data_IF_582554200828
#
_entry.id   IF_582554200828
#
_cell.length_a   1.000
_cell.length_b   1.000
_cell.length_c   1.000
_cell.angle_alpha   90.00
_cell.angle_beta   90.00
_cell.angle_gamma   90.00
#
_symmetry.space_group_name_H-M   'P 1'
#
loop_
_entity.id
_entity.type
_entity.pdbx_description
1 polymer ?
#
# COMPACT_ATOMS: atom_id res chain seq x y z
N UNK A 1 -18.42 1.57 21.66
CA UNK A 1 -17.45 1.88 20.58
C UNK A 1 -16.41 2.71 20.61
N UNK A 2 -14.98 2.32 20.56
CA UNK A 2 -13.94 3.87 20.21
C UNK A 2 -14.75 4.81 20.09
N UNK A 3 -14.34 6.46 20.42
CA UNK A 3 -15.22 7.59 19.93
C UNK A 3 -13.56 7.73 18.74
N UNK A 4 -13.87 7.65 17.82
CA UNK A 4 -12.99 7.63 16.41
C UNK A 4 -12.27 8.95 16.52
N UNK A 5 -12.76 10.21 16.61
CA UNK A 5 -12.41 11.77 16.90
C UNK A 5 -11.27 11.96 17.94
N UNK A 6 -11.23 10.99 19.05
CA UNK A 6 -10.24 11.05 19.90
C UNK A 6 -9.31 10.34 20.12
N UNK A 7 -8.10 10.96 20.76
CA UNK A 7 -7.22 9.70 20.59
C UNK A 7 -7.65 8.82 21.48
N UNK A 8 -6.97 7.39 21.01
CA UNK A 8 -5.55 7.49 19.98
C UNK A 8 -5.87 7.32 19.03
N UNK A 9 -6.82 7.55 18.09
CA UNK A 9 -7.71 7.10 16.99
C UNK A 9 -7.57 8.35 16.60
N UNK A 10 -8.88 9.98 17.20
CA UNK A 10 -8.09 11.00 16.21
C UNK A 10 -8.05 11.03 14.68
N UNK A 11 -9.61 10.82 14.21
CA UNK A 11 -9.35 10.64 12.69
C UNK A 11 -9.50 12.42 12.21
N UNK A 12 -8.87 12.39 11.17
CA UNK A 12 -9.30 14.35 10.80
C UNK A 12 -10.36 13.75 10.10
N UNK A 13 -11.36 15.39 9.34
CA UNK A 13 -12.26 15.33 8.70
C UNK A 13 -12.43 14.29 7.06
N UNK A 14 -11.26 14.51 6.80
CA UNK A 14 -10.72 14.08 5.31
C UNK A 14 -10.58 12.57 5.64
N UNK A 15 -10.09 12.29 6.76
CA UNK A 15 -10.20 10.47 6.86
C UNK A 15 -11.18 10.34 7.39
N UNK A 16 -12.10 10.88 8.08
CA UNK A 16 -13.57 10.33 8.30
C UNK A 16 -14.56 9.87 6.71
N UNK A 17 -14.50 11.56 5.71
CA UNK A 17 -15.19 11.25 4.61
C UNK A 17 -14.08 10.05 3.96
N UNK A 18 -13.34 9.23 3.45
CA UNK A 18 -12.52 8.43 3.16
C UNK A 18 -13.20 6.99 3.83
N UNK A 19 -13.13 7.15 5.16
CA UNK A 19 -13.89 5.87 5.89
C UNK A 19 -15.13 5.52 5.48
N UNK A 20 -15.93 6.66 5.01
CA UNK A 20 -17.48 6.94 5.28
C UNK A 20 -18.27 6.31 3.46
N UNK A 21 -17.08 7.12 2.54
CA UNK A 21 -17.15 7.11 1.19
C UNK A 21 -16.71 5.36 1.01
N UNK A 22 -15.63 4.86 1.62
CA UNK A 22 -15.36 3.49 1.65
C UNK A 22 -16.95 2.48 1.86
N UNK A 23 -17.20 2.59 3.39
CA UNK A 23 -18.22 1.93 4.08
C UNK A 23 -19.27 1.58 2.85
N UNK A 24 -20.02 3.04 2.56
CA UNK A 24 -21.06 2.48 1.40
C UNK A 24 -20.61 2.35 0.12
N UNK A 25 -19.70 2.32 -0.36
CA UNK A 25 -19.28 1.87 -1.75
C UNK A 25 -19.29 0.28 -1.28
N UNK A 26 -18.96 -0.52 -0.18
CA UNK A 26 -19.22 -1.70 -0.22
C UNK A 26 -20.50 -2.01 0.19
N UNK A 27 -21.49 -1.16 0.77
CA UNK A 27 -22.75 -1.68 0.74
C UNK A 27 -23.10 -1.19 -0.42
N UNK A 28 -23.29 -0.55 -1.68
CA UNK A 28 -23.31 -0.49 -2.66
C UNK A 28 -24.71 0.64 -2.76
N UNK A 29 -24.50 1.49 -1.96
CA UNK A 29 -25.15 2.74 -1.28
C UNK A 29 -24.42 3.76 -1.82
N UNK A 30 -24.81 4.95 -2.30
CA UNK A 30 -24.69 6.13 -2.58
C UNK A 30 -24.07 6.83 -1.59
N UNK A 31 -22.70 6.99 -1.18
CA UNK A 31 -22.04 7.70 -0.20
C UNK A 31 -22.76 9.48 -0.31
N UNK A 32 -22.59 9.70 1.34
CA UNK A 32 -23.03 11.12 1.75
C UNK A 32 -22.15 11.96 0.77
N UNK A 33 -22.16 13.22 0.45
CA UNK A 33 -20.79 13.92 -0.03
C UNK A 33 -20.28 14.45 0.66
N UNK A 34 -18.91 14.85 0.46
CA UNK A 34 -18.07 15.85 1.46
C UNK A 34 -18.77 16.64 2.47
N UNK A 35 -19.23 17.21 1.61
CA UNK A 35 -20.38 18.90 2.61
C UNK A 35 -21.34 18.28 3.81
N UNK A 36 -21.78 16.97 2.83
CA UNK A 36 -22.59 16.44 3.85
C UNK A 36 -21.86 16.04 5.47
N UNK A 37 -20.74 14.89 5.01
CA UNK A 37 -19.90 14.59 6.62
C UNK A 37 -19.33 15.73 6.96
N UNK A 38 -19.28 16.90 6.11
CA UNK A 38 -18.45 18.17 7.04
C UNK A 38 -19.70 18.55 7.87
N UNK A 39 -20.66 19.01 7.20
CA UNK A 39 -21.43 19.72 8.09
C UNK A 39 -21.90 18.46 9.15
N UNK A 40 -22.13 16.93 8.91
CA UNK A 40 -22.91 16.25 10.05
C UNK A 40 -21.18 15.85 11.20
N UNK A 41 -20.15 16.66 10.72
CA UNK A 41 -18.61 16.44 11.74
C UNK A 41 -19.05 17.48 12.77
N UNK A 42 -19.19 19.13 12.16
CA UNK A 42 -19.65 20.26 12.56
C UNK A 42 -20.46 20.04 13.69
N UNK A 43 -21.66 19.61 13.17
CA UNK A 43 -22.60 19.62 14.22
C UNK A 43 -23.04 18.33 15.25
N UNK A 44 -21.96 17.01 15.21
CA UNK A 44 -22.17 16.40 16.27
C UNK A 44 -20.71 16.23 16.89
N UNK A 45 -19.71 16.74 16.52
CA UNK A 45 -18.29 16.99 17.01
C UNK A 45 -18.00 18.40 17.97
N UNK A 46 -18.05 18.50 19.01
CA UNK A 46 -18.08 20.07 19.61
C UNK A 46 -16.65 20.18 19.29
N UNK A 47 -16.61 21.56 19.23
CA UNK A 47 -15.17 22.00 18.60
C UNK A 47 -13.81 21.95 19.47
N UNK A 48 -13.98 21.93 21.02
CA UNK A 48 -13.37 21.45 22.04
C UNK A 48 -12.64 19.76 21.43
N UNK A 49 -13.77 18.52 21.02
CA UNK A 49 -12.82 17.58 20.86
C UNK A 49 -12.75 17.70 19.19
N UNK A 50 -12.32 18.48 18.17
CA UNK A 50 -11.90 18.44 16.80
C UNK A 50 -10.54 18.30 16.94
N UNK A 51 -9.60 17.29 16.09
CA UNK A 51 -7.80 17.56 16.36
C UNK A 51 -8.15 18.57 15.84
N UNK A 52 -7.23 19.47 16.15
CA UNK A 52 -6.40 20.78 16.11
C UNK A 52 -5.41 20.30 14.62
N UNK A 53 -5.71 21.06 13.41
CA UNK A 53 -4.42 20.64 12.37
C UNK A 53 -2.88 20.47 12.47
N UNK A 54 -2.35 21.15 13.90
CA UNK A 54 -0.86 21.20 14.33
C UNK A 54 -1.11 19.79 14.90
N UNK A 55 -1.73 19.09 15.63
CA UNK A 55 -2.21 18.03 16.29
C UNK A 55 -1.83 16.56 16.03
N UNK A 56 -2.42 16.41 14.63
CA UNK A 56 -2.33 15.35 14.28
C UNK A 56 -0.75 15.03 13.83
N UNK A 57 0.12 13.96 14.32
CA UNK A 57 1.54 13.24 13.93
C UNK A 57 1.08 12.46 12.17
N UNK A 58 2.29 14.08 11.43
CA UNK A 58 2.18 13.72 9.88
C UNK A 58 0.58 13.85 9.41
N UNK A 59 0.62 15.28 9.62
CA UNK A 59 -0.57 15.75 8.12
C UNK A 59 0.09 15.32 6.89
N UNK A 60 -0.33 14.27 6.45
CA UNK A 60 -0.28 13.64 5.13
C UNK A 60 -0.55 15.68 4.18
N UNK A 61 0.58 15.65 3.23
CA UNK A 61 0.51 17.00 2.15
C UNK A 61 -0.60 16.85 1.47
N UNK A 62 -1.61 17.50 1.67
CA UNK A 62 -3.00 17.52 0.33
C UNK A 62 -2.64 16.49 -0.30
N UNK A 63 -3.75 15.47 -0.56
CA UNK A 63 -3.99 14.15 -1.22
C UNK A 63 -3.44 14.32 -2.41
N UNK A 64 -2.75 13.51 -3.36
CA UNK A 64 -2.49 13.44 -4.96
C UNK A 64 -4.00 13.83 -5.60
N UNK A 65 -4.08 14.97 -6.31
CA UNK A 65 -5.03 15.29 -7.30
C UNK A 65 -5.61 14.04 -7.78
N UNK A 66 -6.77 14.06 -7.99
CA UNK A 66 -7.45 12.46 -8.56
C UNK A 66 -6.43 12.19 -9.84
N UNK A 67 -6.39 10.85 -9.43
CA UNK A 67 -5.71 10.26 -10.48
C UNK A 67 -4.16 10.76 -10.94
N UNK A 68 -3.48 11.27 -9.73
CA UNK A 68 -1.95 11.43 -9.48
C UNK A 68 -1.26 10.23 -8.52
N UNK A 69 -0.20 9.64 -8.85
CA UNK A 69 0.58 8.30 -7.97
C UNK A 69 0.42 9.27 -6.71
N UNK A 70 0.00 7.79 -6.05
CA UNK A 70 0.32 8.26 -4.31
C UNK A 70 2.04 8.14 -3.87
N UNK A 71 2.34 7.70 -4.48
CA UNK A 71 3.94 7.16 -4.23
C UNK A 71 4.88 7.72 -6.08
N UNK A 72 5.61 8.85 -5.60
CA UNK A 72 6.32 9.48 -6.68
C UNK A 72 7.73 8.75 -7.08
N UNK A 73 8.57 8.13 -6.06
CA UNK A 73 9.67 7.31 -5.92
C UNK A 73 10.94 8.86 -5.63
N UNK A 74 10.46 9.92 -5.10
CA UNK A 74 11.04 10.83 -4.56
C UNK A 74 11.82 10.08 -3.04
N UNK A 75 10.75 9.32 -2.36
CA UNK A 75 10.87 8.79 -1.05
C UNK A 75 12.28 7.31 -0.84
N UNK A 76 12.14 7.37 0.26
CA UNK A 76 13.33 6.33 0.34
C UNK A 76 12.54 5.20 0.42
N UNK A 77 12.93 3.87 -0.17
CA UNK A 77 12.21 2.43 -0.41
C UNK A 77 11.43 2.42 0.39
N UNK A 78 11.92 1.87 1.96
CA UNK A 78 11.43 2.21 2.94
C UNK A 78 9.71 2.76 3.16
N UNK A 79 9.96 3.56 3.17
CA UNK A 79 8.60 4.82 2.80
C UNK A 79 8.18 3.95 1.81
N UNK A 80 8.73 4.17 0.78
CA UNK A 80 7.67 3.94 -0.79
C UNK A 80 6.84 2.05 -0.56
N UNK A 81 7.57 1.08 0.49
CA UNK A 81 6.75 -0.18 0.71
C UNK A 81 6.00 0.06 2.06
N UNK A 82 6.20 1.18 2.62
CA UNK A 82 5.04 1.87 3.70
C UNK A 82 3.48 2.16 3.33
N UNK A 83 4.24 3.46 2.43
CA UNK A 83 3.19 4.07 1.72
C UNK A 83 1.72 3.10 0.82
N UNK A 84 2.85 2.15 -0.07
CA UNK A 84 2.55 1.27 -1.17
C UNK A 84 1.60 0.27 0.13
N UNK A 85 1.39 0.03 1.04
CA UNK A 85 1.38 -0.63 2.43
C UNK A 85 1.82 -2.53 1.65
N UNK A 86 2.48 -2.64 1.41
CA UNK A 86 3.66 -4.03 1.01
C UNK A 86 3.57 -4.69 2.28
N UNK A 87 4.57 -3.71 3.29
CA UNK A 87 4.48 -4.07 4.57
C UNK A 87 4.10 -5.40 5.27
N UNK A 88 2.21 -4.75 4.80
CA UNK A 88 1.46 -4.93 5.52
C UNK A 88 0.85 -6.84 4.95
N UNK A 89 1.05 -7.13 4.11
CA UNK A 89 0.82 -8.65 3.69
C UNK A 89 2.24 -9.48 3.48
N UNK A 90 3.56 -8.49 2.90
CA UNK A 90 4.28 -9.44 2.83
C UNK A 90 5.66 -9.07 3.93
N UNK A 91 6.31 -10.56 4.28
CA UNK A 91 7.83 -10.54 4.63
C UNK A 91 8.76 -9.58 4.43
N UNK A 92 9.47 -8.62 4.22
CA UNK A 92 10.41 -7.98 3.74
C UNK A 92 11.50 -7.93 3.99
N UNK A 93 12.68 -8.41 3.62
CA UNK A 93 14.23 -8.30 4.61
C UNK A 93 14.20 -6.75 4.80
N UNK A 94 14.94 -6.56 5.73
CA UNK A 94 15.67 -5.06 5.65
C UNK A 94 14.41 -3.41 5.94
N UNK A 95 13.23 -4.30 5.61
CA UNK A 95 12.16 -2.86 6.13
C UNK A 95 11.67 -2.90 7.11
N UNK A 96 11.60 -2.43 8.32
CA UNK A 96 11.24 -2.06 9.49
C UNK A 96 9.61 -2.43 9.70
N UNK A 97 9.46 -3.19 10.56
CA UNK A 97 7.62 -3.89 10.79
C UNK A 97 7.25 -4.36 9.30
N UNK A 98 8.31 -4.65 8.41
CA UNK A 98 7.72 -5.69 7.10
C UNK A 98 7.84 -7.13 7.46
N UNK A 99 6.71 -7.88 8.50
CA UNK A 99 6.92 -8.83 8.70
C UNK A 99 5.27 -9.88 8.45
N UNK A 100 4.47 -9.56 7.36
CA UNK A 100 3.51 -9.66 6.82
C UNK A 100 3.26 -10.95 6.38
N UNK A 101 2.54 -12.62 6.17
CA UNK A 101 2.46 -13.33 6.26
C UNK A 101 1.23 -13.24 5.30
N UNK A 102 0.31 -12.85 4.87
CA UNK A 102 -0.80 -12.81 4.11
C UNK A 102 -0.44 -12.91 2.56
N UNK A 103 0.69 -12.96 2.24
CA UNK A 103 1.73 -12.67 0.93
C UNK A 103 2.94 -13.70 0.90
N UNK A 104 3.70 -14.08 -0.19
CA UNK A 104 5.18 -14.77 0.12
C UNK A 104 6.22 -13.80 0.73
N UNK A 105 6.73 -13.95 1.30
CA UNK A 105 8.35 -13.82 2.07
C UNK A 105 8.95 -13.03 0.17
N UNK A 106 9.36 -11.67 0.30
CA UNK A 106 9.95 -11.01 -0.61
C UNK A 106 11.47 -11.16 -0.87
N UNK A 107 12.29 -12.42 -1.35
CA UNK A 107 13.66 -12.45 -1.44
C UNK A 107 13.29 -12.71 -2.64
N UNK A 108 13.32 -11.73 -3.62
CA UNK A 108 12.96 -11.75 -5.29
C UNK A 108 14.39 -12.81 -6.20
N UNK A 109 15.39 -12.16 -5.70
CA UNK A 109 16.64 -12.87 -6.00
C UNK A 109 16.99 -13.90 -5.82
N UNK A 110 16.23 -15.21 -5.26
CA UNK A 110 16.28 -16.33 -4.80
C UNK A 110 14.85 -16.74 -5.46
N UNK A 111 13.49 -16.34 -5.50
CA UNK A 111 12.57 -16.85 -5.56
C UNK A 111 12.16 -16.70 -6.99
N UNK A 112 12.77 -15.64 -7.72
CA UNK A 112 12.30 -15.14 -9.15
C UNK A 112 12.74 -16.27 -10.12
N UNK A 113 13.68 -16.54 -10.25
CA UNK A 113 14.22 -17.60 -11.04
C UNK A 113 13.67 -18.51 -11.22
N UNK A 114 13.36 -19.27 -10.19
CA UNK A 114 12.53 -20.84 -9.89
C UNK A 114 10.90 -20.58 -10.55
N UNK A 115 10.02 -19.18 -10.19
CA UNK A 115 9.18 -18.50 -10.64
C UNK A 115 8.50 -18.42 -12.11
N UNK A 116 9.52 -18.03 -12.08
CA UNK A 116 9.49 -18.03 -13.98
C UNK A 116 9.70 -18.95 -14.83
N UNK A 117 9.70 -19.90 -14.24
CA UNK A 117 10.50 -21.77 -14.66
C UNK A 117 9.32 -22.28 -14.80
N UNK A 118 8.26 -22.09 -13.55
CA UNK A 118 7.31 -22.94 -13.28
C UNK A 118 6.70 -23.31 -14.20
N UNK A 119 5.82 -24.25 -14.79
CA UNK A 119 4.87 -24.57 -15.64
C UNK A 119 3.53 -23.65 -15.55
N UNK A 120 3.01 -23.36 -14.00
CA UNK A 120 1.96 -22.53 -13.81
C UNK A 120 2.30 -21.18 -14.23
N UNK A 121 3.06 -20.52 -14.82
CA UNK A 121 3.49 -19.40 -14.92
C UNK A 121 3.36 -19.04 -16.15
N UNK A 122 1.98 -17.69 -16.61
CA UNK A 122 1.60 -17.27 -17.04
C UNK A 122 1.97 -15.70 -17.77
N UNK A 123 2.72 -15.79 -16.68
CA UNK A 123 3.12 -13.86 -17.69
C UNK A 123 4.60 -14.45 -18.25
N UNK A 124 4.78 -13.21 -18.92
CA UNK A 124 5.94 -12.63 -19.74
C UNK A 124 7.13 -12.33 -19.53
N UNK A 125 7.69 -12.23 -18.35
CA UNK A 125 9.07 -11.95 -17.39
C UNK A 125 9.92 -13.15 -17.86
N UNK A 126 11.24 -12.70 -18.39
CA UNK A 126 11.82 -13.55 -18.60
C UNK A 126 13.13 -12.98 -17.58
N UNK A 127 13.75 -11.86 -16.54
CA UNK A 127 14.14 -11.83 -15.84
C UNK A 127 13.42 -11.24 -14.02
N UNK A 128 14.54 -11.60 -13.36
CA UNK A 128 14.19 -11.58 -12.17
C UNK A 128 13.31 -9.81 -11.86
N UNK A 129 13.71 -8.75 -13.06
CA UNK A 129 13.57 -7.40 -12.81
C UNK A 129 12.01 -7.59 -13.15
N UNK A 130 11.91 -8.11 -14.19
CA UNK A 130 10.78 -7.87 -15.16
C UNK A 130 8.91 -8.76 -14.35
N UNK A 131 10.02 -10.17 -14.08
CA UNK A 131 8.88 -10.93 -12.75
C UNK A 131 8.38 -9.80 -11.27
N UNK A 132 9.26 -9.24 -10.85
CA UNK A 132 8.77 -8.33 -10.06
C UNK A 132 8.22 -7.47 -10.31
N UNK A 133 8.30 -6.39 -11.63
CA UNK A 133 7.29 -5.53 -12.31
C UNK A 133 5.82 -6.28 -12.32
N UNK A 134 6.08 -7.48 -13.27
CA UNK A 134 4.87 -8.18 -13.47
C UNK A 134 4.08 -8.37 -12.24
N UNK A 135 4.58 -9.11 -10.97
CA UNK A 135 4.04 -9.22 -10.17
C UNK A 135 3.10 -8.00 -8.99
N UNK A 136 3.66 -7.16 -9.22
CA UNK A 136 3.17 -5.59 -9.65
C UNK A 136 2.30 -5.21 -9.98
N UNK A 137 2.15 -4.80 -11.46
CA UNK A 137 1.46 -4.58 -11.99
C UNK A 137 -0.10 -6.05 -12.29
N UNK A 138 0.36 -6.87 -12.58
CA UNK A 138 -0.25 -8.15 -12.86
C UNK A 138 -0.64 -9.07 -11.85
N UNK A 139 -0.87 -9.07 -11.17
CA UNK A 139 -0.25 -9.86 -9.81
C UNK A 139 -1.12 -11.02 -9.82
N UNK A 140 -2.31 -11.26 -10.72
CA UNK A 140 -3.01 -13.04 -10.78
C UNK A 140 -2.31 -13.14 -11.97
N UNK A 141 -0.99 -12.89 -12.76
CA UNK A 141 -0.18 -13.39 -13.49
C UNK A 141 0.47 -15.13 -12.99
N UNK A 142 0.77 -14.83 -12.20
CA UNK A 142 1.24 -16.01 -11.48
C UNK A 142 0.84 -15.87 -9.77
N UNK A 143 0.14 -16.77 -9.30
CA UNK A 143 -0.14 -16.92 -7.55
C UNK A 143 0.44 -17.98 -7.26
N UNK A 144 1.62 -16.92 -6.18
CA UNK A 144 2.32 -18.45 -5.36
C UNK A 144 1.34 -19.16 -4.36
N UNK A 145 1.70 -20.46 -4.61
CA UNK A 145 1.00 -21.40 -3.42
C UNK A 145 1.93 -21.10 -2.16
N UNK A 146 0.88 -21.22 -1.55
CA UNK A 146 -0.17 -21.33 -0.96
C UNK A 146 -1.47 -20.35 -0.83
N UNK A 147 -1.37 -18.78 -1.71
CA UNK A 147 -2.02 -17.90 -1.17
C UNK A 147 -3.31 -18.06 -2.26
N UNK A 148 -4.39 -17.16 -1.92
CA UNK A 148 -5.05 -16.91 -2.87
C UNK A 148 -5.16 -16.14 -3.69
N UNK A 149 -5.21 -16.27 -4.88
CA UNK A 149 -5.66 -15.00 -5.73
C UNK A 149 -6.69 -13.96 -5.02
N UNK A 150 -6.25 -12.88 -5.73
CA UNK A 150 -7.57 -11.61 -5.28
C UNK A 150 -6.87 -10.75 -4.32
N UNK A 151 -6.24 -11.41 -3.56
CA UNK A 151 -5.56 -10.61 -1.78
C UNK A 151 -4.57 -9.09 -2.26
N UNK A 152 -4.03 -9.75 -3.62
CA UNK A 152 -3.33 -8.77 -3.66
C UNK A 152 -3.76 -7.73 -4.39
N UNK A 153 -4.00 -6.30 -4.39
CA UNK A 153 -4.62 -5.24 -5.44
C UNK A 153 -3.69 -4.86 -6.69
N UNK A 154 -4.80 -4.46 -7.85
CA UNK A 154 -4.26 -4.77 -9.04
C UNK A 154 -4.38 -3.50 -9.41
N UNK A 155 -3.99 -2.35 -8.65
CA UNK A 155 -4.12 -1.41 -9.01
C UNK A 155 -2.83 -0.71 -8.53
N UNK A 156 -2.30 -0.92 -8.61
CA UNK A 156 -0.51 -0.41 -8.20
C UNK A 156 0.00 0.40 -9.32
N UNK A 157 -0.52 0.13 -10.49
CA UNK A 157 0.15 0.91 -11.99
C UNK A 157 -0.46 2.42 -11.69
N UNK A 158 -1.40 2.41 -10.58
CA UNK A 158 -2.79 4.14 -10.91
C UNK A 158 -2.15 4.27 -9.43
N UNK A 159 -1.28 4.08 -8.30
CA UNK A 159 -0.75 4.16 -7.37
C UNK A 159 0.74 4.98 -7.39
N UNK A 160 1.78 3.88 -7.78
CA UNK A 160 3.12 4.11 -8.06
C UNK A 160 3.45 4.32 -9.33
N UNK A 161 3.93 5.65 -9.45
CA UNK A 161 4.54 6.22 -10.92
C UNK A 161 5.87 5.35 -10.86
N UNK A 162 6.50 4.91 -12.57
CA UNK A 162 7.86 4.41 -13.19
C UNK A 162 9.10 4.62 -11.96
N UNK A 163 9.57 5.86 -11.50
CA UNK A 163 10.09 5.70 -10.52
C UNK A 163 10.06 4.86 -9.26
N UNK A 164 8.83 5.24 -8.66
CA UNK A 164 8.51 4.32 -7.56
C UNK A 164 8.89 3.07 -7.58
N UNK A 165 8.35 2.28 -8.74
CA UNK A 165 8.39 0.86 -9.29
C UNK A 165 9.64 0.47 -9.35
N UNK A 166 10.27 1.11 -10.07
CA UNK A 166 11.67 1.19 -10.20
C UNK A 166 12.72 0.90 -8.59
N UNK A 167 12.14 1.89 -8.09
CA UNK A 167 13.35 1.50 -6.39
C UNK A 167 12.39 0.16 -5.77
N UNK A 168 11.36 0.31 -6.09
CA UNK A 168 11.14 -1.26 -5.49
C UNK A 168 11.60 -2.26 -6.07
N UNK A 169 11.62 -2.52 -7.52
CA UNK A 169 12.47 -3.39 -8.29
C UNK A 169 13.84 -3.55 -8.03
N UNK A 170 14.61 -2.26 -7.70
CA UNK A 170 15.84 -2.68 -7.15
C UNK A 170 16.46 -3.07 -6.21
N UNK A 171 15.50 -2.69 -5.05
CA UNK A 171 15.73 -3.17 -3.83
C UNK A 171 15.58 -5.02 -3.84
N UNK A 172 14.23 -5.32 -4.10
CA UNK A 172 13.74 -6.48 -4.08
C UNK A 172 14.88 -7.29 -4.97
N UNK A 173 15.26 -7.20 -6.34
CA UNK A 173 15.87 -7.91 -7.13
C UNK A 173 17.69 -8.27 -6.15
N UNK A 174 17.47 -7.67 -5.50
CA UNK A 174 19.11 -8.35 -4.42
C UNK A 174 18.78 -8.76 -3.16
N UNK A 175 17.57 -9.23 -2.62
CA UNK A 175 17.21 -10.10 -1.56
C UNK A 175 17.40 -11.07 -1.93
N UNK A 176 18.06 -11.45 -1.05
CA UNK A 176 18.08 -13.19 -1.36
C UNK A 176 18.39 -14.11 -0.39
N UNK A 177 17.56 -15.34 -0.48
CA UNK A 177 17.06 -15.94 1.24
C UNK A 177 18.84 -16.40 1.59
N UNK A 178 18.52 -15.77 3.34
CA UNK A 178 19.76 -16.36 4.00
C UNK A 178 20.87 -15.56 3.73
N UNK A 179 20.63 -13.77 3.12
CA UNK A 179 21.55 -13.14 3.09
C UNK A 179 21.30 -11.51 3.59
N UNK A 180 22.20 -11.25 4.04
CA UNK A 180 21.60 -9.82 4.45
C UNK A 180 21.10 -9.06 3.79
N UNK A 181 20.38 -7.83 3.92
CA UNK A 181 19.66 -6.92 2.66
C UNK A 181 20.33 -5.92 2.75
N UNK A 182 20.07 -5.57 1.53
CA UNK A 182 21.01 -3.99 1.05
C UNK A 182 20.34 -2.61 2.05
N UNK A 183 21.51 -2.03 2.24
CA UNK A 183 21.36 -0.68 2.87
C UNK A 183 20.53 0.14 2.03
N UNK A 184 19.47 0.30 2.99
CA UNK A 184 18.41 1.17 2.60
C UNK A 184 19.16 2.79 2.49
N UNK A 185 19.18 4.00 1.43
CA UNK A 185 19.80 4.86 1.07
C UNK A 185 18.55 5.75 0.86
#
# INVERSE_FOLDING_TARGET
MPVIHKAPIGLSIDELIAVDTWLFAREGVEPPTPDEIEAAYKKFIPESDRPKPADTPGAAPAGPAPGAPVVTGDEPVNEIFTKALCFACHTIPGIPGAVGAVGPKLVEKTNAPNRIKDPAYKGKATSVREYIMESIITPSAYVVKPFPDNIMPKDFGKKLNAAAINKIIDYLSQLEEGKEPPKIK
#
